data_IF_110435244532
#
_entry.id   IF_110435244532
#
_cell.length_a   1.000
_cell.length_b   1.000
_cell.length_c   1.000
_cell.angle_alpha   90.00
_cell.angle_beta   90.00
_cell.angle_gamma   90.00
#
_symmetry.space_group_name_H-M   'P 1'
#
loop_
_entity.id
_entity.type
_entity.pdbx_description
1 polymer ?
#
# COMPACT_ATOMS: atom_id res chain seq x y z
N UNK A 1 16.46 8.35 32.05
CA UNK A 1 14.99 8.46 32.00
C UNK A 1 14.27 8.85 30.35
N UNK A 2 14.35 8.09 29.73
CA UNK A 2 14.15 8.60 28.10
C UNK A 2 12.61 8.53 28.14
N UNK A 3 11.69 9.31 27.90
CA UNK A 3 10.25 9.45 27.95
C UNK A 3 10.34 9.56 26.19
N UNK A 4 9.93 8.55 25.31
CA UNK A 4 10.16 8.54 23.56
C UNK A 4 8.18 8.73 24.09
N UNK A 5 8.08 9.97 23.68
CA UNK A 5 6.79 10.52 22.74
C UNK A 5 6.80 10.16 21.58
N UNK A 6 5.80 8.45 22.28
CA UNK A 6 5.29 8.00 21.12
C UNK A 6 4.42 8.39 19.77
N UNK A 7 5.28 8.98 19.05
CA UNK A 7 4.29 9.62 17.88
C UNK A 7 3.54 8.82 17.20
N UNK A 8 2.53 8.94 17.38
CA UNK A 8 1.37 7.82 16.56
C UNK A 8 2.04 7.21 14.92
N UNK A 9 2.26 5.99 15.13
CA UNK A 9 2.85 5.90 13.65
C UNK A 9 1.50 6.08 12.58
N UNK A 10 2.00 6.76 11.39
CA UNK A 10 1.19 6.57 10.20
C UNK A 10 0.38 5.46 10.08
N UNK A 11 -0.76 5.00 9.87
CA UNK A 11 -1.21 3.30 9.69
C UNK A 11 -1.11 3.79 8.15
N UNK A 12 -0.83 2.11 7.75
CA UNK A 12 -0.85 2.31 6.55
C UNK A 12 -1.68 0.96 6.42
N UNK A 13 -2.68 0.80 5.41
CA UNK A 13 -3.25 -0.37 5.02
C UNK A 13 -2.81 -1.06 3.99
N UNK A 14 -3.15 -2.55 3.97
CA UNK A 14 -1.94 -3.40 3.08
C UNK A 14 -3.38 -4.05 2.01
N UNK A 15 -3.74 -4.23 1.28
CA UNK A 15 -4.34 -5.28 0.16
C UNK A 15 -2.92 -6.21 -0.46
N UNK A 16 -2.83 -7.30 0.27
CA UNK A 16 -1.99 -8.31 -0.58
C UNK A 16 -2.33 -9.57 -0.08
N UNK A 17 -2.98 -10.08 -1.65
CA UNK A 17 -3.55 -11.88 -1.47
C UNK A 17 -2.63 -12.59 -0.75
N UNK A 18 -1.34 -12.44 -1.54
CA UNK A 18 -0.23 -13.61 -1.62
C UNK A 18 0.72 -13.56 -0.13
N UNK A 19 0.38 -12.46 0.80
CA UNK A 19 1.15 -11.61 1.92
C UNK A 19 2.89 -11.64 2.07
N UNK A 20 3.42 -11.98 0.62
CA UNK A 20 4.90 -11.66 0.53
C UNK A 20 5.36 -10.60 0.76
N UNK A 21 4.39 -9.91 0.14
CA UNK A 21 4.98 -7.83 0.18
C UNK A 21 4.76 -7.22 1.28
N UNK A 22 3.39 -7.66 1.70
CA UNK A 22 2.84 -7.16 3.12
C UNK A 22 3.96 -7.54 3.95
N UNK A 23 4.75 -9.19 4.39
CA UNK A 23 5.71 -9.55 5.00
C UNK A 23 6.98 -8.45 5.25
N UNK A 24 7.37 -8.24 4.15
CA UNK A 24 8.70 -7.48 3.63
C UNK A 24 8.34 -5.67 4.02
N UNK A 25 6.79 -5.23 3.90
CA UNK A 25 6.77 -3.83 4.96
C UNK A 25 6.99 -3.81 5.95
N UNK A 26 6.21 -4.67 6.33
CA UNK A 26 6.40 -5.18 8.08
C UNK A 26 7.68 -5.02 8.42
N UNK A 27 8.38 -6.19 8.01
CA UNK A 27 10.02 -6.16 8.16
C UNK A 27 11.07 -5.05 8.42
N UNK A 28 11.05 -4.58 6.83
CA UNK A 28 11.80 -3.30 6.77
C UNK A 28 11.14 -2.26 7.05
N UNK A 29 9.68 -1.79 7.73
CA UNK A 29 9.46 -0.03 7.91
C UNK A 29 8.59 -0.02 8.88
N UNK A 30 8.43 -1.49 9.95
CA UNK A 30 7.66 -1.08 11.28
C UNK A 30 8.19 -0.41 11.97
N UNK A 31 9.53 0.65 11.83
CA UNK A 31 10.14 1.28 12.54
C UNK A 31 9.51 2.74 12.63
N UNK A 32 9.24 2.84 11.29
CA UNK A 32 8.19 4.44 11.14
C UNK A 32 6.74 4.10 10.70
N UNK A 33 5.92 3.06 10.40
CA UNK A 33 4.94 3.15 10.09
C UNK A 33 4.33 1.78 11.04
N UNK A 34 2.73 1.59 10.45
CA UNK A 34 2.01 0.57 11.89
C UNK A 34 1.20 0.33 10.31
N UNK A 35 1.49 -1.57 10.08
CA UNK A 35 0.68 -2.07 9.05
C UNK A 35 -0.65 -2.63 9.62
N UNK A 36 -1.63 -2.80 8.78
CA UNK A 36 -2.67 -3.55 9.07
C UNK A 36 -2.58 -4.17 7.19
N UNK A 37 -2.89 -5.66 7.46
CA UNK A 37 -3.14 -5.89 6.22
C UNK A 37 -4.35 -6.90 6.17
N UNK A 38 -5.08 -6.29 5.29
CA UNK A 38 -6.73 -6.53 4.64
C UNK A 38 -7.07 -8.03 3.13
N UNK A 39 -7.13 -8.87 3.60
CA UNK A 39 -7.71 -10.38 2.50
C UNK A 39 -8.48 -10.38 1.76
N UNK A 40 -9.69 -8.88 2.09
CA UNK A 40 -10.96 -9.02 1.41
C UNK A 40 -11.69 -7.75 1.79
N UNK A 41 -12.50 -6.70 0.94
CA UNK A 41 -12.99 -5.74 1.51
C UNK A 41 -14.56 -6.02 2.09
N UNK A 42 -15.31 -7.37 1.95
CA UNK A 42 -16.32 -7.29 2.79
C UNK A 42 -16.36 -6.40 4.39
N UNK A 43 -15.50 -6.10 4.93
CA UNK A 43 -16.17 -5.27 5.91
C UNK A 43 -15.43 -3.98 6.17
N UNK A 44 -14.92 -2.98 4.66
CA UNK A 44 -14.04 -2.32 4.49
C UNK A 44 -14.22 -0.87 4.44
N UNK A 45 -15.57 0.05 4.56
CA UNK A 45 -16.25 0.67 4.40
C UNK A 45 -16.12 1.54 6.01
N UNK A 46 -16.24 0.69 7.35
CA UNK A 46 -16.29 1.09 8.71
C UNK A 46 -14.54 2.07 9.23
N UNK A 47 -13.68 1.19 8.57
CA UNK A 47 -12.23 1.29 8.74
C UNK A 47 -11.19 2.39 8.34
N UNK A 48 -11.93 2.24 7.36
CA UNK A 48 -10.71 3.14 5.75
C UNK A 48 -10.41 4.31 6.18
N UNK A 49 -11.19 5.43 7.11
CA UNK A 49 -10.61 6.73 7.52
C UNK A 49 -9.91 6.95 8.60
N UNK A 50 -9.20 5.80 9.38
CA UNK A 50 -8.52 5.31 9.93
C UNK A 50 -6.79 5.26 9.85
N UNK A 51 -6.67 5.03 8.11
CA UNK A 51 -5.65 5.11 7.40
C UNK A 51 -5.00 6.00 6.68
N UNK A 52 -3.57 6.82 6.74
CA UNK A 52 -3.28 7.43 6.10
C UNK A 52 -3.15 7.60 4.64
N UNK A 53 -3.02 6.44 4.21
CA UNK A 53 -3.01 5.82 2.84
C UNK A 53 -3.04 4.00 2.95
N UNK A 54 -3.06 3.80 1.75
CA UNK A 54 -3.30 2.32 1.09
C UNK A 54 -2.24 2.13 0.11
N UNK A 55 -1.95 0.31 0.65
CA UNK A 55 -0.76 0.09 -0.41
C UNK A 55 -1.60 -0.97 -1.01
N UNK A 56 -1.85 -1.13 -2.69
CA UNK A 56 -2.54 -2.34 -2.80
C UNK A 56 -1.33 -3.24 -3.85
N UNK A 57 -1.70 -4.23 -3.39
CA UNK A 57 -0.66 -5.53 -4.38
C UNK A 57 -1.54 -6.25 -5.34
N UNK A 58 -1.39 -5.80 -6.42
CA UNK A 58 -1.96 -6.84 -7.89
C UNK A 58 -1.37 -7.76 -7.67
N UNK A 59 -2.04 -9.25 -7.57
CA UNK A 59 -1.57 -10.30 -7.84
C UNK A 59 -1.80 -11.41 -9.07
N UNK A 60 -3.32 -10.68 -9.71
CA UNK A 60 -3.98 -11.41 -10.38
C UNK A 60 -5.18 -10.25 -11.30
N UNK A 61 -5.26 -10.40 -12.42
CA UNK A 61 -6.64 -9.81 -13.12
C UNK A 61 -8.08 -9.42 -12.00
N UNK A 62 -8.30 -10.34 -11.42
CA UNK A 62 -9.19 -10.81 -10.28
C UNK A 62 -9.68 -9.32 -9.40
N UNK A 63 -8.36 -8.91 -9.24
CA UNK A 63 -7.93 -8.30 -8.21
C UNK A 63 -8.24 -6.11 -8.84
N UNK A 64 -8.10 -6.43 -10.07
CA UNK A 64 -8.80 -4.86 -10.76
C UNK A 64 -10.09 -4.70 -10.29
N UNK A 65 -11.10 -5.58 -10.46
CA UNK A 65 -12.10 -4.65 -9.77
C UNK A 65 -12.64 -4.55 -8.02
N UNK A 66 -11.48 -5.52 -7.67
CA UNK A 66 -11.37 -4.77 -6.22
C UNK A 66 -10.61 -3.45 -6.29
N UNK A 67 -9.43 -3.07 -7.65
CA UNK A 67 -8.96 -1.71 -6.86
C UNK A 67 -9.90 -0.61 -7.47
N UNK A 68 -10.70 -1.15 -9.15
CA UNK A 68 -11.75 -0.18 -8.86
C UNK A 68 -12.38 0.56 -7.75
N UNK A 69 -12.97 -0.68 -7.05
CA UNK A 69 -13.97 -0.25 -5.83
C UNK A 69 -13.22 0.75 -4.81
N UNK A 70 -12.06 0.30 -4.68
CA UNK A 70 -10.98 1.28 -3.61
C UNK A 70 -10.86 2.48 -4.21
N UNK A 71 -10.49 2.54 -5.75
CA UNK A 71 -10.19 3.86 -5.73
C UNK A 71 -11.14 5.17 -5.85
N UNK A 72 -12.47 4.96 -6.36
CA UNK A 72 -13.80 5.33 -6.04
C UNK A 72 -13.90 5.95 -4.44
N UNK A 73 -13.60 5.44 -3.62
CA UNK A 73 -13.46 5.77 -1.73
C UNK A 73 -12.42 6.82 -1.81
N UNK A 74 -11.88 7.79 -2.50
CA UNK A 74 -10.52 8.73 -2.54
C UNK A 74 -9.81 8.70 -1.26
N UNK A 75 -9.26 7.71 -1.16
CA UNK A 75 -7.80 7.34 -0.55
C UNK A 75 -7.20 7.55 -1.24
N UNK A 76 -5.72 8.01 -0.14
CA UNK A 76 -4.60 8.13 -1.25
C UNK A 76 -4.30 6.81 -1.07
N UNK A 77 -3.46 5.95 -2.32
CA UNK A 77 -3.75 4.87 -2.89
C UNK A 77 -2.21 4.83 -3.68
N UNK A 78 -1.17 3.84 -2.77
CA UNK A 78 0.12 3.30 -3.82
C UNK A 78 -0.72 2.11 -4.53
N UNK A 79 -0.52 1.65 -5.87
CA UNK A 79 -0.57 0.55 -6.39
C UNK A 79 0.74 -0.43 -6.85
N UNK A 80 1.09 -1.44 -6.97
CA UNK A 80 2.17 -2.36 -7.34
C UNK A 80 1.64 -3.20 -8.09
N UNK A 81 2.23 -3.94 -8.75
CA UNK A 81 1.88 -4.80 -9.36
C UNK A 81 3.49 -5.77 -9.98
N UNK A 82 3.62 -7.54 -9.78
CA UNK A 82 4.44 -7.19 -10.54
C UNK A 82 4.59 -8.39 -11.41
N UNK A 83 3.35 -9.12 -12.13
CA UNK A 83 2.91 -9.40 -13.54
C UNK A 83 3.41 -8.10 -14.42
N UNK A 84 3.84 -7.91 -15.36
CA UNK A 84 4.30 -7.15 -16.11
C UNK A 84 2.96 -6.49 -16.98
N UNK A 85 2.22 -7.55 -17.26
CA UNK A 85 0.67 -7.11 -18.24
C UNK A 85 0.09 -6.55 -17.46
N UNK A 86 -0.21 -6.71 -16.18
CA UNK A 86 -0.53 -5.96 -15.74
C UNK A 86 -0.37 -4.42 -15.27
N UNK A 87 0.60 -4.56 -14.89
CA UNK A 87 1.90 -3.18 -15.16
C UNK A 87 1.44 -2.18 -16.16
N UNK A 88 1.85 -3.05 -17.11
CA UNK A 88 1.78 -1.94 -18.34
C UNK A 88 -0.22 -1.54 -18.64
N UNK A 89 -1.16 -2.42 -18.23
CA UNK A 89 -2.54 -1.77 -18.26
C UNK A 89 -2.78 -0.79 -17.14
N UNK A 90 -1.75 -0.86 -15.69
CA UNK A 90 -2.00 0.01 -14.39
C UNK A 90 -1.48 1.46 -15.02
N UNK A 91 -0.38 1.48 -15.90
CA UNK A 91 0.38 2.45 -16.17
C UNK A 91 -0.33 3.47 -17.59
N UNK A 92 -1.28 3.21 -18.11
CA UNK A 92 -2.21 4.03 -18.72
C UNK A 92 -3.12 4.85 -17.88
N UNK A 93 -3.49 4.47 -16.76
CA UNK A 93 -3.84 5.21 -15.74
C UNK A 93 -3.25 6.18 -15.07
N UNK A 94 -3.66 7.49 -15.50
CA UNK A 94 -2.92 8.88 -15.27
C UNK A 94 -2.81 9.29 -13.70
N UNK A 95 -4.02 8.98 -13.02
CA UNK A 95 -4.22 9.56 -11.56
C UNK A 95 -3.79 8.11 -10.70
N UNK A 96 -3.18 7.44 -11.33
CA UNK A 96 -2.90 6.48 -10.08
C UNK A 96 -1.10 6.16 -10.11
N UNK A 97 -1.14 6.18 -8.78
CA UNK A 97 0.45 6.63 -8.28
C UNK A 97 0.56 5.01 -8.30
N UNK A 98 1.17 4.59 -9.24
CA UNK A 98 1.75 3.54 -9.75
C UNK A 98 3.43 3.14 -8.82
N UNK A 99 3.60 1.83 -8.41
CA UNK A 99 4.89 1.80 -7.39
C UNK A 99 5.62 0.91 -8.71
N UNK A 100 6.80 1.03 -8.71
CA UNK A 100 7.52 -0.04 -9.30
C UNK A 100 8.48 -1.39 -8.33
N UNK A 101 7.18 -2.27 -7.98
CA UNK A 101 7.97 -3.36 -7.19
C UNK A 101 9.10 -4.42 -7.81
N UNK A 102 9.64 -4.09 -8.99
CA UNK A 102 10.41 -4.73 -9.60
C UNK A 102 12.03 -4.29 -9.73
N UNK A 103 12.32 -3.04 -8.43
CA UNK A 103 13.50 -2.30 -8.29
C UNK A 103 14.29 -3.31 -6.92
N UNK A 104 15.51 -2.63 -6.59
CA UNK A 104 16.56 -3.60 -5.71
C UNK A 104 15.52 -2.97 -4.40
N UNK A 105 16.08 -3.64 -3.46
CA UNK A 105 15.32 -3.65 -2.54
C UNK A 105 15.20 -2.56 -1.61
N UNK A 106 16.68 -1.68 -1.60
CA UNK A 106 16.73 -0.71 -1.09
C UNK A 106 15.85 0.40 -1.21
N UNK A 107 15.94 1.08 -3.01
CA UNK A 107 15.30 1.84 -3.70
C UNK A 107 13.53 1.66 -3.47
N UNK A 108 13.28 0.34 -3.30
CA UNK A 108 11.33 0.26 -2.77
C UNK A 108 11.50 0.77 -1.88
N UNK A 109 12.44 0.16 -0.52
CA UNK A 109 12.17 1.03 0.81
C UNK A 109 12.05 2.61 1.08
N UNK A 110 13.13 2.63 0.19
CA UNK A 110 13.88 4.22 0.44
C UNK A 110 12.20 4.93 -0.35
N UNK A 111 11.51 4.48 -1.43
CA UNK A 111 10.60 5.20 -1.98
C UNK A 111 9.26 5.10 -1.90
N UNK A 112 9.56 3.64 -0.97
CA UNK A 112 7.98 3.76 0.12
C UNK A 112 7.98 4.26 1.03
N UNK A 113 8.93 4.72 1.90
CA UNK A 113 8.76 5.62 3.27
C UNK A 113 8.86 7.33 2.63
N UNK A 114 9.28 7.88 0.98
CA UNK A 114 8.93 8.95 0.96
C UNK A 114 7.53 9.19 0.75
N UNK A 115 6.93 8.19 0.13
CA UNK A 115 5.23 8.15 -0.31
C UNK A 115 4.94 7.52 1.01
N UNK A 116 4.39 7.41 1.49
CA UNK A 116 3.71 7.07 2.89
C UNK A 116 3.94 8.18 3.91
N UNK A 117 5.41 8.88 3.99
CA UNK A 117 5.22 10.12 4.71
C UNK A 117 4.67 11.20 4.26
N UNK A 118 4.73 11.52 3.03
CA UNK A 118 4.06 12.79 2.41
C UNK A 118 2.71 12.50 1.80
N UNK A 119 2.32 11.12 2.08
CA UNK A 119 0.94 10.90 2.01
C UNK A 119 0.00 11.72 2.69
N UNK A 120 -0.75 12.54 2.11
CA UNK A 120 -1.76 13.41 2.63
C UNK A 120 -3.14 13.56 2.78
#
# INVERSE_FOLDING_TARGET
MQIELDMKKKKVLVYDSQHCFSRFLKYELKKDFAFDVYKNFKKFDNVISHYSIMLFVINSEKELYDLMRIFQRGIPLIVCAFNKDIKSRLEMVDDLLLFDATKLKSEIRDELKFYITNAS
#
